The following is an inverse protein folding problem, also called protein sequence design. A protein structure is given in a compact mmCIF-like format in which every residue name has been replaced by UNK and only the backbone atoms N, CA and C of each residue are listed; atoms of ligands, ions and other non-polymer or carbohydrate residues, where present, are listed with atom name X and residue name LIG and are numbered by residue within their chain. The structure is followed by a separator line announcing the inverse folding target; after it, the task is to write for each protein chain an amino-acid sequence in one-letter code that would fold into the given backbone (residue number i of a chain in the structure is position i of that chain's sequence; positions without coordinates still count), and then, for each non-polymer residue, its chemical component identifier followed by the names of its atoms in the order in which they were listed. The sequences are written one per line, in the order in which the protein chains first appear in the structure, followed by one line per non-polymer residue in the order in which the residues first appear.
data_IF_011767492285
#
_entry.id   IF_011767492285
#
_cell.length_a   1.000
_cell.length_b   1.000
_cell.length_c   1.000
_cell.angle_alpha   90.00
_cell.angle_beta   90.00
_cell.angle_gamma   90.00
#
_symmetry.space_group_name_H-M   'P 1'
#
loop_
_entity.id
_entity.type
_entity.pdbx_description
1 polymer ?
#
# COMPACT_ATOMS: atom_id res chain seq x y z
N UNK A 1 6.87 -21.52 -41.30
CA UNK A 1 8.02 -21.08 -40.38
C UNK A 1 7.61 -19.82 -39.93
N UNK A 2 7.23 -20.05 -38.97
CA UNK A 2 6.21 -18.93 -37.90
C UNK A 2 7.12 -18.49 -37.15
N UNK A 3 8.33 -17.44 -36.99
CA UNK A 3 8.99 -16.88 -36.03
C UNK A 3 8.26 -15.56 -35.28
N UNK A 4 7.66 -15.34 -35.96
CA UNK A 4 6.64 -14.24 -35.27
C UNK A 4 5.81 -14.44 -34.40
N UNK A 5 5.49 -15.64 -33.32
CA UNK A 5 4.76 -16.05 -32.19
C UNK A 5 5.56 -16.11 -31.09
N UNK A 6 7.04 -16.32 -30.95
CA UNK A 6 7.85 -15.95 -30.29
C UNK A 6 8.09 -14.90 -29.32
N UNK A 7 7.91 -13.41 -29.92
CA UNK A 7 8.23 -12.84 -29.11
C UNK A 7 7.07 -12.35 -28.56
N UNK A 8 5.64 -12.16 -29.01
CA UNK A 8 4.70 -11.70 -27.57
C UNK A 8 4.31 -12.72 -26.45
N UNK A 9 5.09 -13.03 -25.91
CA UNK A 9 4.80 -13.92 -24.56
C UNK A 9 6.03 -13.75 -23.47
N UNK A 10 6.83 -12.63 -24.27
CA UNK A 10 8.14 -12.28 -23.09
C UNK A 10 8.38 -11.42 -22.74
N UNK A 11 7.24 -10.57 -22.63
CA UNK A 11 6.51 -9.36 -22.25
C UNK A 11 6.02 -9.24 -21.03
N UNK A 12 5.70 -10.88 -20.77
CA UNK A 12 4.73 -10.61 -19.06
C UNK A 12 5.90 -10.39 -18.29
N UNK A 13 7.01 -9.61 -17.94
CA UNK A 13 7.97 -9.39 -16.90
C UNK A 13 6.76 -9.68 -16.03
N UNK A 14 7.31 -10.52 -14.99
CA UNK A 14 7.22 -10.78 -13.73
C UNK A 14 6.37 -9.93 -12.84
N UNK A 15 5.22 -9.19 -13.04
CA UNK A 15 4.64 -8.83 -12.14
C UNK A 15 4.56 -9.24 -10.67
N UNK A 16 5.42 -9.14 -9.62
CA UNK A 16 5.37 -9.34 -8.21
C UNK A 16 4.10 -8.41 -7.83
N UNK A 17 3.10 -9.31 -7.34
CA UNK A 17 2.09 -8.33 -6.81
C UNK A 17 2.36 -8.68 -5.03
N UNK A 18 2.27 -7.53 -4.55
CA UNK A 18 2.38 -7.07 -3.57
C UNK A 18 2.00 -8.16 -2.18
N UNK A 19 2.15 -9.07 -1.25
CA UNK A 19 1.71 -10.19 -0.82
C UNK A 19 0.56 -9.99 0.29
N UNK A 20 0.43 -8.44 0.69
CA UNK A 20 -0.58 -7.94 1.71
C UNK A 20 -1.94 -7.52 0.57
N UNK A 21 -2.06 -7.88 -0.53
CA UNK A 21 -3.02 -7.69 -1.29
C UNK A 21 -3.30 -8.21 -2.20
N UNK A 22 -4.09 -10.06 -0.96
CA UNK A 22 -4.06 -10.88 -1.77
C UNK A 22 -5.24 -11.06 -2.85
N UNK A 23 -6.71 -9.95 -2.64
CA UNK A 23 -7.56 -9.96 -3.80
C UNK A 23 -7.19 -9.39 -4.98
N UNK A 24 -6.21 -8.83 -4.82
CA UNK A 24 -5.64 -7.75 -6.52
C UNK A 24 -4.41 -7.83 -6.83
N UNK A 25 -4.86 -7.88 -7.90
CA UNK A 25 -3.26 -8.27 -8.60
C UNK A 25 -2.32 -6.43 -8.95
N UNK A 26 -2.05 -6.08 -7.72
CA UNK A 26 -1.29 -4.48 -7.32
C UNK A 26 0.26 -5.12 -7.12
N UNK A 27 0.84 -4.38 -8.04
CA UNK A 27 2.32 -4.52 -7.58
C UNK A 27 2.86 -3.49 -7.01
N UNK A 28 4.07 -3.15 -6.76
CA UNK A 28 4.51 -1.88 -5.86
C UNK A 28 4.45 -1.07 -6.19
N UNK A 29 4.71 -0.85 -8.12
CA UNK A 29 4.40 0.15 -8.56
C UNK A 29 3.10 1.09 -8.58
N UNK A 30 2.54 -0.32 -8.92
CA UNK A 30 0.88 0.13 -8.87
C UNK A 30 0.19 0.78 -7.58
N UNK A 31 0.84 0.02 -6.38
CA UNK A 31 0.87 0.86 -5.24
C UNK A 31 1.17 2.47 -4.80
N UNK A 32 2.62 2.28 -5.55
CA UNK A 32 3.22 3.93 -5.17
C UNK A 32 2.13 4.67 -6.16
N UNK A 33 2.12 4.49 -7.65
CA UNK A 33 1.68 4.97 -8.41
C UNK A 33 -0.59 5.80 -7.68
N UNK A 34 -1.07 5.13 -7.28
CA UNK A 34 -2.24 5.37 -6.66
C UNK A 34 -1.83 5.82 -5.10
N UNK A 35 -0.79 5.80 -4.61
CA UNK A 35 -0.52 6.98 -3.01
C UNK A 35 0.03 7.97 -3.84
N UNK A 36 0.88 8.39 -5.17
CA UNK A 36 0.87 9.73 -5.79
C UNK A 36 -0.34 10.03 -6.38
N UNK A 37 -1.65 9.80 -6.98
CA UNK A 37 -2.55 9.87 -7.26
C UNK A 37 -3.24 11.08 -6.96
N UNK A 38 -4.12 11.19 -7.15
CA UNK A 38 -5.35 12.74 -6.94
C UNK A 38 -6.57 12.32 -6.65
N UNK A 39 -7.02 11.07 -7.08
CA UNK A 39 -7.59 10.23 -6.17
C UNK A 39 -7.58 9.86 -4.60
N UNK A 40 -7.98 10.62 -3.87
CA UNK A 40 -8.19 10.60 -2.41
C UNK A 40 -8.79 9.26 -1.96
N UNK A 41 -10.13 8.94 -2.11
CA UNK A 41 -10.28 7.63 -2.14
C UNK A 41 -9.90 6.51 -2.18
N UNK A 42 -9.01 6.28 -3.42
CA UNK A 42 -8.07 5.00 -3.73
C UNK A 42 -7.10 4.80 -2.70
N UNK A 43 -6.51 6.50 -2.39
CA UNK A 43 -5.26 6.77 -1.74
C UNK A 43 -5.65 6.07 -0.11
N UNK A 44 -6.75 6.63 0.44
CA UNK A 44 -6.65 6.16 1.88
C UNK A 44 -7.35 4.66 1.83
N UNK A 45 -7.98 4.16 1.00
CA UNK A 45 -7.95 2.72 0.96
C UNK A 45 -6.55 1.88 0.55
N UNK A 46 -5.61 2.24 -0.14
CA UNK A 46 -4.68 1.89 -0.26
C UNK A 46 -3.73 1.91 0.93
N UNK A 47 -4.35 2.97 1.84
CA UNK A 47 -3.51 3.10 2.87
C UNK A 47 -3.86 2.44 3.82
N UNK A 48 -4.99 2.24 4.18
CA UNK A 48 -5.32 1.73 5.20
C UNK A 48 -5.48 0.08 5.02
N UNK A 49 -5.20 -0.47 3.63
CA UNK A 49 -4.01 -2.15 3.37
C UNK A 49 -2.99 -1.91 3.91
N UNK A 50 -2.14 -0.93 3.68
CA UNK A 50 -0.70 -0.86 3.89
C UNK A 50 -0.55 -1.17 5.33
N UNK A 51 -1.27 -0.27 6.17
CA UNK A 51 -1.73 -0.19 7.75
C UNK A 51 -1.92 -1.07 8.62
N UNK A 52 -2.38 -2.39 8.28
CA UNK A 52 -4.00 -3.23 8.97
C UNK A 52 -3.46 -4.32 8.10
N UNK A 53 -2.18 -4.64 6.94
CA UNK A 53 -1.81 -6.03 6.54
C UNK A 53 -0.19 -6.12 6.14
N UNK A 54 0.20 -5.06 6.18
CA UNK A 54 1.67 -5.29 5.47
C UNK A 54 2.61 -5.24 7.02
N UNK A 55 3.47 -6.25 6.93
CA UNK A 55 4.44 -6.11 7.80
C UNK A 55 5.21 -4.85 8.32
N UNK A 56 5.32 -4.79 9.77
CA UNK A 56 5.88 -3.30 10.44
C UNK A 56 7.13 -2.41 9.47
N UNK A 57 8.11 -3.43 9.24
CA UNK A 57 9.15 -2.64 8.07
C UNK A 57 8.70 -2.57 6.95
N UNK A 58 7.79 -3.13 6.41
CA UNK A 58 7.46 -2.84 4.89
C UNK A 58 6.38 -2.13 4.75
N UNK A 59 5.47 -1.32 5.65
CA UNK A 59 4.40 0.15 5.64
C UNK A 59 5.66 0.98 5.62
N UNK A 60 7.34 1.24 5.81
CA UNK A 60 7.81 2.03 5.35
C UNK A 60 8.30 2.83 4.10
N UNK A 61 8.53 1.35 3.59
CA UNK A 61 8.20 1.17 2.09
C UNK A 61 7.15 2.04 0.96
N UNK A 62 6.62 2.27 1.15
CA UNK A 62 5.13 3.20 0.93
C UNK A 62 4.82 4.32 1.38
N UNK A 63 4.77 4.64 2.80
CA UNK A 63 4.26 5.30 3.57
C UNK A 63 5.26 6.12 4.25
N UNK A 64 5.34 7.79 4.96
CA UNK A 64 5.63 8.20 5.82
C UNK A 64 4.88 8.56 7.09
N UNK A 65 5.81 8.63 7.89
CA UNK A 65 4.70 9.26 9.14
C UNK A 65 3.66 10.41 9.05
N UNK A 66 4.40 11.05 8.02
CA UNK A 66 3.40 12.50 7.76
C UNK A 66 2.31 11.87 6.61
N UNK A 67 2.70 10.84 6.44
CA UNK A 67 1.46 10.73 5.24
C UNK A 67 0.06 9.69 6.87
N UNK A 68 0.99 8.94 7.51
CA UNK A 68 -0.29 8.39 8.21
C UNK A 68 -0.74 9.46 9.19
N UNK A 69 -0.37 10.47 9.96
CA UNK A 69 -0.67 11.58 10.50
C UNK A 69 -1.62 12.47 10.14
N UNK A 70 -1.56 12.34 8.63
CA UNK A 70 -2.77 13.48 7.99
C UNK A 70 -4.08 13.17 7.43
N UNK A 71 -3.98 11.16 7.73
CA UNK A 71 -4.81 10.59 7.08
C UNK A 71 -5.57 9.51 7.94
N UNK A 72 -5.24 9.79 9.58
CA UNK A 72 -5.52 9.33 10.18
C UNK A 72 -6.90 8.84 10.18
N UNK A 73 -7.37 9.89 10.29
CA UNK A 73 -8.64 10.03 10.47
C UNK A 73 -9.78 9.35 9.92
N UNK A 74 -9.17 9.29 8.56
CA UNK A 74 -9.65 9.06 7.50
C UNK A 74 -9.94 7.42 6.78
N UNK A 75 -9.00 6.78 7.72
CA UNK A 75 -8.45 5.70 7.54
C UNK A 75 -9.67 4.40 7.85
N UNK A 76 -10.04 4.07 6.80
CA UNK A 76 -10.71 2.78 7.01
C UNK A 76 -10.14 1.55 8.29
N UNK A 77 -10.05 1.49 9.73
CA UNK A 77 -9.86 0.96 10.28
C UNK A 77 -10.58 0.20 10.36
N UNK A 78 -10.22 -1.96 9.90
CA UNK A 78 -10.85 -2.95 10.06
C UNK A 78 -11.30 -3.30 11.64
N UNK A 79 -10.71 -2.23 12.61
CA UNK A 79 -11.05 -3.00 14.18
C UNK A 79 -10.96 -1.35 14.90
N UNK A 80 -11.41 -1.53 16.32
CA UNK A 80 -10.82 -0.26 17.12
C UNK A 80 -9.73 -0.75 17.42
N UNK A 81 -9.41 -1.26 17.82
CA UNK A 81 -7.72 -1.87 18.44
C UNK A 81 -6.69 -1.19 17.59
N UNK A 82 -6.92 -2.06 16.40
CA UNK A 82 -6.24 -0.96 15.67
C UNK A 82 -5.72 0.67 15.14
N UNK A 83 -6.89 1.22 14.98
CA UNK A 83 -6.86 2.60 15.47
C UNK A 83 -6.49 2.76 16.69
N UNK A 84 -6.62 2.10 17.55
CA UNK A 84 -6.08 2.58 19.07
C UNK A 84 -4.46 2.14 19.18
N UNK A 85 -3.48 1.40 18.75
CA UNK A 85 -2.49 0.86 18.47
C UNK A 85 -1.91 2.04 17.41
N UNK A 86 -2.72 2.26 16.38
CA UNK A 86 -1.90 3.14 15.52
C UNK A 86 -1.89 4.93 16.73
N UNK A 87 -2.40 5.15 17.19
CA UNK A 87 -2.98 6.27 17.97
C UNK A 87 -1.86 6.20 19.13
N UNK A 88 -1.76 5.50 19.68
CA UNK A 88 -0.19 4.70 20.81
C UNK A 88 1.13 5.57 20.00
N UNK A 89 0.93 4.73 18.72
CA UNK A 89 2.85 4.69 17.99
C UNK A 89 2.73 6.21 17.51
N UNK A 90 1.42 6.67 16.96
CA UNK A 90 1.96 8.00 16.51
C UNK A 90 2.19 9.29 17.84
N UNK A 91 1.44 9.04 18.79
CA UNK A 91 1.72 9.54 20.13
C UNK A 91 3.41 9.47 20.39
N UNK A 92 3.95 8.33 20.32
CA UNK A 92 5.10 8.32 20.85
C UNK A 92 5.99 8.95 20.17
N UNK A 93 6.22 8.77 18.47
CA UNK A 93 6.77 9.31 17.46
C UNK A 93 6.68 10.80 17.54
N UNK A 94 5.73 11.54 18.26
CA UNK A 94 5.54 13.01 18.42
C UNK A 94 6.40 13.62 18.83
N UNK A 95 7.36 12.75 19.82
CA UNK A 95 8.07 13.43 20.85
C UNK A 95 9.30 13.64 20.70
N UNK A 96 9.41 12.76 19.57
CA UNK A 96 11.09 13.24 18.86
C UNK A 96 11.09 14.13 17.27
#
# INVERSE_FOLDING_TARGET
MNIKRGRILMEQQQRSSVYFFWDYDLTEEDVRAILRGTNETEKIWVMSWILQSARWSDIWKFLTLKDVRENFAKIQWRTPYLRELWSDALEVWSYD
#
